data_IF_422411562688
#
_entry.id   IF_422411562688
#
_cell.length_a   1.000
_cell.length_b   1.000
_cell.length_c   1.000
_cell.angle_alpha   90.00
_cell.angle_beta   90.00
_cell.angle_gamma   90.00
#
_symmetry.space_group_name_H-M   'P 1'
#
loop_
_entity.id
_entity.type
_entity.pdbx_description
1 polymer ?
#
# COMPACT_ATOMS: atom_id res chain seq x y z
N UNK A 1 13.61 -2.89 2.80
CA UNK A 1 13.17 -2.73 1.26
C UNK A 1 13.81 -2.38 0.39
N UNK A 2 14.43 -0.94 0.13
CA UNK A 2 15.32 -0.61 -0.98
C UNK A 2 16.70 -1.67 -0.74
N UNK A 3 17.43 -2.03 0.50
CA UNK A 3 18.59 -3.02 -0.08
C UNK A 3 18.62 -4.58 -0.07
N UNK A 4 16.87 -4.78 -0.97
CA UNK A 4 16.69 -6.03 -0.58
C UNK A 4 16.27 -5.93 -2.11
N UNK A 5 16.59 -5.43 -3.16
CA UNK A 5 15.88 -5.04 -4.27
C UNK A 5 14.28 -4.62 -4.78
N UNK A 6 14.45 -4.32 -3.93
CA UNK A 6 12.86 -4.01 -4.07
C UNK A 6 12.41 -2.36 -4.02
N UNK A 7 12.00 -1.73 -5.46
CA UNK A 7 12.16 -0.52 -5.27
C UNK A 7 10.46 -0.16 -4.29
N UNK A 8 10.77 1.22 -3.86
CA UNK A 8 9.86 1.18 -2.86
C UNK A 8 9.01 2.55 -2.98
N UNK A 9 8.32 3.17 -3.36
CA UNK A 9 7.48 4.32 -3.72
C UNK A 9 6.68 4.64 -2.19
N UNK A 10 7.11 5.73 -2.02
CA UNK A 10 6.65 6.13 -0.75
C UNK A 10 6.25 8.04 -1.02
N UNK A 11 5.11 8.57 -0.63
CA UNK A 11 4.86 9.70 -0.86
C UNK A 11 6.01 10.37 0.09
N UNK A 12 7.18 10.92 -0.18
CA UNK A 12 8.26 11.60 0.55
C UNK A 12 8.23 13.24 -0.17
N UNK A 13 7.81 13.75 0.70
CA UNK A 13 7.16 14.94 0.77
C UNK A 13 8.66 16.05 0.04
N UNK A 14 8.96 15.60 -1.12
CA UNK A 14 10.44 16.31 -1.90
C UNK A 14 10.11 16.85 -3.40
N UNK A 15 8.66 18.16 -3.20
CA UNK A 15 8.31 18.15 -4.37
C UNK A 15 9.16 19.40 -4.77
N UNK A 16 9.25 19.16 -6.57
CA UNK A 16 9.97 20.57 -6.76
C UNK A 16 8.84 20.99 -7.04
N UNK A 17 9.18 22.67 -7.14
CA UNK A 17 7.86 23.33 -7.63
C UNK A 17 7.72 23.02 -9.02
N UNK A 18 6.63 22.92 -9.49
CA UNK A 18 5.94 22.74 -11.35
C UNK A 18 5.62 21.22 -11.23
N UNK A 19 5.77 20.32 -10.28
CA UNK A 19 4.90 18.90 -11.34
C UNK A 19 4.05 18.79 -10.32
N UNK A 20 2.85 18.42 -11.48
CA UNK A 20 1.95 17.79 -10.99
C UNK A 20 1.38 16.74 -9.93
N UNK A 21 1.47 16.66 -8.64
CA UNK A 21 1.45 15.89 -7.50
C UNK A 21 0.39 14.60 -7.80
N UNK A 22 -0.75 15.03 -7.98
CA UNK A 22 -2.22 14.13 -8.23
C UNK A 22 -1.44 13.03 -9.28
N UNK A 23 -1.03 13.48 -10.48
CA UNK A 23 -1.01 12.51 -11.60
C UNK A 23 0.22 11.69 -11.36
N UNK A 24 1.65 11.97 -10.72
CA UNK A 24 2.86 11.41 -10.35
C UNK A 24 2.64 10.40 -9.46
N UNK A 25 1.27 10.42 -8.61
CA UNK A 25 1.07 9.42 -7.28
C UNK A 25 0.18 8.37 -7.98
N UNK A 26 -0.92 8.80 -8.88
CA UNK A 26 -1.68 7.77 -9.77
C UNK A 26 -0.97 6.81 -10.39
N UNK A 27 -0.07 7.26 -11.51
CA UNK A 27 1.17 6.61 -12.20
C UNK A 27 1.94 6.04 -11.23
N UNK A 28 2.32 5.81 -10.10
CA UNK A 28 3.09 5.19 -9.85
C UNK A 28 2.38 4.26 -8.74
N UNK A 29 0.62 4.21 -8.69
CA UNK A 29 -0.22 3.22 -8.27
C UNK A 29 -0.62 2.37 -9.43
N UNK A 30 -0.76 2.73 -10.19
CA UNK A 30 -0.78 2.19 -11.96
C UNK A 30 0.48 1.28 -12.23
N UNK A 31 2.17 1.41 -11.49
CA UNK A 31 2.99 0.76 -12.36
C UNK A 31 3.25 -0.03 -11.09
N UNK A 32 2.81 -0.03 -10.13
CA UNK A 32 3.03 -0.60 -8.96
C UNK A 32 2.62 -2.05 -8.81
N UNK A 33 3.28 -3.56 -8.63
CA UNK A 33 3.07 -4.74 -8.49
C UNK A 33 2.17 -5.21 -6.98
N UNK A 34 2.23 -4.26 -6.12
CA UNK A 34 1.85 -4.30 -4.80
C UNK A 34 1.34 -3.10 -4.73
N UNK A 35 -0.15 -3.19 -3.36
CA UNK A 35 -0.06 -1.99 -2.94
C UNK A 35 -0.10 -2.38 -1.60
N UNK A 36 0.41 -1.13 -0.46
CA UNK A 36 0.05 -1.41 0.95
C UNK A 36 -0.02 -0.08 1.38
N UNK A 37 -1.21 0.04 2.02
CA UNK A 37 -1.69 0.84 2.95
C UNK A 37 -1.05 0.69 4.44
N UNK A 38 -0.22 1.73 4.47
CA UNK A 38 0.25 2.14 6.48
C UNK A 38 -0.80 2.86 6.88
N UNK A 39 -1.87 2.17 7.54
CA UNK A 39 -2.96 2.60 8.24
C UNK A 39 -3.17 3.30 9.58
N UNK A 40 -3.02 4.78 9.73
CA UNK A 40 -3.17 5.57 10.80
C UNK A 40 -4.44 6.28 10.96
N UNK A 41 -4.34 6.82 11.67
CA UNK A 41 -4.75 8.12 11.85
C UNK A 41 -4.87 9.61 11.14
N UNK A 42 -3.43 9.55 10.56
CA UNK A 42 -2.80 10.75 9.73
C UNK A 42 -3.18 10.12 8.32
N UNK A 43 -3.43 8.80 7.84
CA UNK A 43 -3.90 8.50 6.63
C UNK A 43 -4.99 8.77 6.54
N UNK A 44 -6.00 8.02 7.41
CA UNK A 44 -7.69 8.35 7.48
C UNK A 44 -8.24 9.79 7.23
N UNK A 45 -7.28 10.82 7.72
CA UNK A 45 -7.72 12.06 8.10
C UNK A 45 -6.82 12.93 6.91
N UNK A 46 -6.10 12.27 5.82
CA UNK A 46 -5.48 12.77 4.55
C UNK A 46 -6.46 12.58 3.21
N UNK A 47 -6.87 13.63 2.70
CA UNK A 47 -8.10 13.16 1.49
C UNK A 47 -7.12 12.81 0.31
N UNK A 48 -6.02 12.98 0.21
CA UNK A 48 -4.83 12.52 -0.86
C UNK A 48 -4.57 11.29 -0.50
N UNK A 49 -4.90 10.50 1.01
CA UNK A 49 -4.03 8.86 0.95
C UNK A 49 -5.72 8.36 1.02
N UNK A 50 -6.92 9.11 0.96
CA UNK A 50 -8.12 8.33 0.76
C UNK A 50 -8.05 8.12 -0.72
N UNK A 51 -8.09 9.44 -1.56
CA UNK A 51 -7.84 9.29 -2.80
C UNK A 51 -7.09 7.99 -3.55
N UNK A 52 -6.09 8.08 -3.05
CA UNK A 52 -5.07 7.47 -3.30
C UNK A 52 -5.49 5.51 -2.95
N UNK A 53 -5.85 5.39 -1.81
CA UNK A 53 -6.37 4.30 -1.40
C UNK A 53 -7.61 3.93 -2.10
N UNK A 54 -9.21 4.50 -2.47
CA UNK A 54 -9.86 4.32 -3.64
C UNK A 54 -9.55 4.24 -4.88
N UNK A 55 -8.26 4.94 -5.41
CA UNK A 55 -7.96 4.32 -6.55
C UNK A 55 -6.81 2.80 -6.75
N UNK A 56 -6.62 2.60 -5.32
CA UNK A 56 -6.01 1.41 -5.33
C UNK A 56 -7.19 0.22 -5.05
N UNK A 57 -7.70 0.48 -4.58
CA UNK A 57 -9.53 -0.24 -4.16
C UNK A 57 -10.03 -0.91 -5.62
N UNK A 58 -10.44 -0.30 -6.42
CA UNK A 58 -10.38 -0.27 -8.08
C UNK A 58 -9.68 -0.73 -8.88
N UNK A 59 -8.10 -0.83 -8.71
CA UNK A 59 -7.18 -1.85 -8.96
C UNK A 59 -8.01 -2.92 -8.35
N UNK A 60 -8.11 -3.29 -7.26
CA UNK A 60 -7.94 -4.40 -6.37
C UNK A 60 -9.17 -5.20 -6.76
N UNK A 61 -10.07 -4.59 -7.20
CA UNK A 61 -11.33 -4.99 -7.56
C UNK A 61 -11.67 -5.72 -8.67
N UNK A 62 -10.48 -4.78 -9.85
CA UNK A 62 -9.92 -4.74 -11.11
C UNK A 62 -9.14 -6.41 -11.34
N UNK A 63 -8.77 -7.30 -10.13
CA UNK A 63 -7.49 -7.68 -10.26
C UNK A 63 -6.30 -7.43 -10.28
N UNK A 64 -6.05 -6.44 -10.29
CA UNK A 64 -4.57 -5.77 -11.48
C UNK A 64 -3.63 -5.49 -10.74
N UNK A 65 -3.83 -5.46 -8.96
CA UNK A 65 -2.92 -5.03 -8.28
C UNK A 65 -3.47 -5.77 -6.71
N UNK A 66 -2.63 -6.66 -6.29
CA UNK A 66 -2.87 -6.96 -4.89
C UNK A 66 -2.71 -6.10 -3.72
N UNK A 67 -3.80 -5.44 -2.80
CA UNK A 67 -3.44 -5.21 -1.99
C UNK A 67 -3.04 -5.52 -0.22
N UNK A 68 -2.44 -4.61 0.65
CA UNK A 68 -2.38 -5.23 1.86
C UNK A 68 -2.64 -4.05 2.64
N UNK A 69 -3.41 -3.86 4.06
CA UNK A 69 -3.66 -2.87 4.79
C UNK A 69 -3.50 -3.08 5.80
N UNK A 70 -2.25 -2.61 6.65
CA UNK A 70 -1.29 -2.89 7.37
C UNK A 70 -1.80 -1.61 8.83
N UNK A 71 -2.44 -1.64 9.80
CA UNK A 71 -2.83 -0.67 11.05
C UNK A 71 -1.35 -0.79 12.01
N UNK A 72 -1.10 0.55 11.79
CA UNK A 72 -0.04 0.94 12.91
C UNK A 72 -0.85 1.61 14.29
N UNK A 73 -1.64 1.78 14.09
CA UNK A 73 -2.44 1.99 15.63
C UNK A 73 -3.74 1.48 15.33
N UNK A 74 -4.47 2.33 16.46
CA UNK A 74 -6.34 1.97 16.95
C UNK A 74 -7.06 2.43 15.95
N UNK A 75 -6.60 3.10 14.53
CA UNK A 75 -7.44 3.74 14.03
C UNK A 75 -8.49 2.53 13.67
N UNK A 76 -9.88 2.74 14.07
CA UNK A 76 -11.01 2.08 13.92
C UNK A 76 -11.40 2.51 12.12
N UNK A 77 -11.51 3.64 11.78
CA UNK A 77 -12.29 3.62 11.05
C UNK A 77 -11.66 3.02 9.65
N UNK A 78 -12.35 2.62 8.38
CA UNK A 78 -11.76 1.99 7.74
C UNK A 78 -12.98 2.42 6.20
N UNK A 79 -12.62 2.78 5.37
CA UNK A 79 -13.67 2.45 3.93
C UNK A 79 -14.41 0.97 4.02
N UNK A 80 -15.86 1.50 3.40
CA UNK A 80 -16.43 0.17 3.23
C UNK A 80 -15.90 -0.67 2.43
N UNK A 81 -15.74 -0.46 1.35
CA UNK A 81 -15.02 -1.83 0.29
C UNK A 81 -13.39 -2.03 0.63
N UNK A 82 -13.09 -1.92 1.78
CA UNK A 82 -11.66 -2.06 2.53
C UNK A 82 -12.03 -2.88 3.78
N UNK A 83 -13.20 -2.73 4.62
CA UNK A 83 -13.77 -3.83 5.77
C UNK A 83 -13.41 -5.33 5.51
N UNK A 84 -13.54 -6.06 4.49
CA UNK A 84 -13.66 -7.45 4.26
C UNK A 84 -12.14 -7.27 3.76
N UNK A 85 -11.01 -6.47 3.64
CA UNK A 85 -9.37 -6.93 3.07
C UNK A 85 -8.92 -7.49 4.45
N UNK A 86 -7.94 -8.35 4.17
CA UNK A 86 -6.48 -8.33 4.94
C UNK A 86 -6.08 -6.99 5.70
N UNK A 87 -6.39 -7.26 6.89
CA UNK A 87 -5.86 -6.47 8.01
C UNK A 87 -4.95 -7.05 8.80
N UNK A 88 -4.01 -5.99 8.65
CA UNK A 88 -2.57 -6.96 9.53
C UNK A 88 -2.09 -5.52 10.45
N UNK A 89 -2.38 -5.87 12.25
CA UNK A 89 -2.33 -5.34 12.75
C UNK A 89 -0.57 -5.32 13.32
N UNK A 90 -0.02 -4.46 13.78
CA UNK A 90 1.45 -4.12 13.76
C UNK A 90 2.17 -3.23 15.15
N UNK A 91 2.47 -3.79 15.76
CA UNK A 91 2.61 -2.48 17.17
C UNK A 91 4.40 -2.12 17.21
N UNK A 92 5.11 -2.41 16.58
CA UNK A 92 6.59 -2.13 16.24
C UNK A 92 6.79 -1.94 14.59
N UNK A 93 8.12 -1.17 14.80
CA UNK A 93 8.81 -0.95 13.14
C UNK A 93 9.57 -2.97 12.33
N UNK A 94 9.74 -3.48 13.94
CA UNK A 94 10.34 -5.00 13.33
C UNK A 94 9.37 -6.04 13.04
N UNK A 95 7.74 -5.40 13.86
CA UNK A 95 6.73 -6.56 13.18
C UNK A 95 6.44 -5.89 11.49
N UNK A 96 6.04 -4.91 11.54
CA UNK A 96 6.05 -3.84 9.82
C UNK A 96 6.59 -4.76 9.07
N UNK A 97 8.30 -4.32 9.20
CA UNK A 97 9.01 -4.74 8.47
C UNK A 97 8.81 -6.44 8.58
N UNK A 98 8.89 -7.27 9.24
CA UNK A 98 8.57 -8.48 9.39
C UNK A 98 7.62 -8.94 8.08
N UNK A 99 6.45 -7.99 8.74
CA UNK A 99 4.93 -8.64 7.94
C UNK A 99 5.14 -8.26 6.79
N UNK A 100 5.39 -6.58 5.98
CA UNK A 100 5.96 -6.94 4.64
C UNK A 100 6.97 -8.01 4.03
N UNK A 101 7.54 -8.04 4.74
CA UNK A 101 8.68 -9.23 4.07
C UNK A 101 8.11 -10.74 3.83
N UNK A 102 7.11 -10.78 4.53
CA UNK A 102 5.98 -12.63 4.77
C UNK A 102 5.37 -12.18 3.42
N UNK A 103 4.80 -11.23 3.59
CA UNK A 103 3.60 -10.26 2.38
C UNK A 103 4.22 -10.79 0.95
N UNK A 104 5.54 -10.57 1.11
CA UNK A 104 6.42 -9.80 0.11
C UNK A 104 6.75 -11.54 -0.68
N UNK A 105 7.42 -12.36 -0.02
CA UNK A 105 7.58 -13.98 0.09
C UNK A 105 6.19 -14.63 -0.36
N UNK A 106 5.10 -14.68 0.25
CA UNK A 106 4.20 -15.08 0.12
C UNK A 106 3.56 -14.91 -1.63
N UNK A 107 3.89 -13.50 -1.47
CA UNK A 107 3.23 -13.23 -3.55
C UNK A 107 4.23 -14.39 -4.28
N UNK A 108 5.23 -13.89 -3.94
CA UNK A 108 6.21 -14.56 -5.24
C UNK A 108 6.11 -16.66 -5.26
N UNK A 109 5.44 -17.07 -3.92
CA UNK A 109 4.80 -18.36 -4.84
C UNK A 109 3.75 -18.89 -5.05
N UNK A 110 3.24 -17.72 -5.63
CA UNK A 110 1.94 -17.84 -6.49
C UNK A 110 2.15 -17.55 -8.07
N UNK A 111 3.19 -17.12 -7.95
CA UNK A 111 4.10 -17.39 -9.52
C UNK A 111 5.31 -17.76 -10.37
N UNK A 112 5.42 -19.06 -9.51
CA UNK A 112 5.84 -20.10 -9.60
C UNK A 112 5.19 -21.46 -10.52
N UNK A 113 4.02 -21.37 -10.30
CA UNK A 113 3.60 -22.49 -11.25
C UNK A 113 2.94 -22.56 -11.86
N UNK A 114 3.50 -22.84 -13.27
CA UNK A 114 3.41 -23.09 -14.50
C UNK A 114 4.78 -23.44 -15.41
N UNK A 115 5.19 -24.69 -15.26
CA UNK A 115 5.78 -25.54 -16.39
C UNK A 115 4.58 -26.56 -16.87
#
# INVERSE_FOLDING_TARGET
>A
MRRRNHIVLRDEKEFKPGTDIPNSIKENIFRSNIFIAIWCKEYACSPWCFDELNLALDRLEQKKVPMWIICVDDTRMVPPKARDLLHYKVRSREELEGKILHLLEGSKLTSGGQK
#
